data_IF_923757808973
#
_entry.id   IF_923757808973
#
_cell.length_a   1.000
_cell.length_b   1.000
_cell.length_c   1.000
_cell.angle_alpha   90.00
_cell.angle_beta   90.00
_cell.angle_gamma   90.00
#
_symmetry.space_group_name_H-M   'P 1'
#
loop_
_entity.id
_entity.type
_entity.pdbx_description
1 polymer ?
#
# COMPACT_ATOMS: atom_id res chain seq x y z
N UNK A 1 22.33 -11.94 57.07
CA UNK A 1 22.09 -11.15 55.83
C UNK A 1 20.67 -11.08 55.77
N UNK A 2 19.58 -9.91 55.72
CA UNK A 2 18.27 -9.86 55.37
C UNK A 2 18.11 -9.48 54.17
N UNK A 3 18.01 -10.39 53.34
CA UNK A 3 16.99 -8.97 51.88
C UNK A 3 16.06 -8.71 52.23
N UNK A 4 15.81 -7.65 52.30
CA UNK A 4 15.27 -6.50 51.95
C UNK A 4 14.33 -6.74 50.60
N UNK A 5 13.41 -7.75 50.45
CA UNK A 5 12.76 -7.97 48.79
C UNK A 5 11.71 -6.38 48.93
N UNK A 6 12.09 -5.31 48.08
CA UNK A 6 11.32 -4.05 47.55
C UNK A 6 10.02 -4.87 46.68
N UNK A 7 9.05 -4.14 47.22
CA UNK A 7 7.46 -4.52 46.75
C UNK A 7 7.26 -3.95 44.94
N UNK A 8 7.57 -4.51 44.06
CA UNK A 8 7.30 -4.32 43.07
C UNK A 8 5.70 -3.49 42.43
N UNK A 9 6.12 -2.17 42.77
CA UNK A 9 4.54 -1.07 42.70
C UNK A 9 4.31 -2.09 41.03
N UNK A 10 3.17 -2.39 40.91
CA UNK A 10 2.48 -2.59 40.23
C UNK A 10 2.14 -1.60 39.34
N UNK A 11 2.90 -0.77 37.90
CA UNK A 11 2.20 0.29 37.04
C UNK A 11 0.60 0.23 37.07
N UNK A 12 0.07 1.48 37.47
CA UNK A 12 -1.12 1.67 36.98
C UNK A 12 -1.40 1.38 35.34
N UNK A 13 -2.26 0.75 34.59
CA UNK A 13 -2.44 1.06 33.57
C UNK A 13 -2.51 2.24 33.24
N UNK A 14 -1.69 2.82 32.01
CA UNK A 14 -1.53 4.27 31.62
C UNK A 14 -2.94 4.53 30.60
N UNK A 15 -3.81 5.31 31.26
CA UNK A 15 -5.20 6.02 31.14
C UNK A 15 -4.82 6.19 29.37
N UNK A 16 -5.10 5.81 28.31
CA UNK A 16 -4.79 6.07 27.06
C UNK A 16 -5.85 7.20 26.68
N UNK A 17 -5.34 8.14 25.77
CA UNK A 17 -6.01 8.99 25.15
C UNK A 17 -7.05 8.98 24.66
N UNK A 18 -8.49 9.02 24.63
CA UNK A 18 -9.70 8.70 24.78
C UNK A 18 -9.61 9.62 23.05
N UNK A 19 -8.84 10.25 22.48
CA UNK A 19 -8.46 10.25 21.20
C UNK A 19 -7.82 8.71 20.59
N UNK A 20 -7.62 8.09 20.98
CA UNK A 20 -6.85 6.98 20.33
C UNK A 20 -8.10 5.83 20.21
N UNK A 21 -9.18 6.12 20.70
CA UNK A 21 -10.16 5.15 20.84
C UNK A 21 -11.20 5.74 19.31
N UNK A 22 -11.48 7.02 19.36
CA UNK A 22 -12.03 7.71 17.94
C UNK A 22 -10.84 6.90 16.73
N UNK A 23 -9.88 7.62 17.01
CA UNK A 23 -8.70 7.19 15.65
C UNK A 23 -8.63 5.59 15.26
N UNK A 24 -9.09 4.61 16.36
CA UNK A 24 -9.01 3.38 15.85
C UNK A 24 -10.57 3.07 15.29
N UNK A 25 -11.76 3.78 15.65
CA UNK A 25 -12.82 3.87 15.17
C UNK A 25 -12.56 4.20 13.71
N UNK A 26 -12.25 5.22 13.65
CA UNK A 26 -11.63 5.97 12.16
C UNK A 26 -11.08 4.89 11.07
N UNK A 27 -10.28 4.46 11.68
CA UNK A 27 -9.37 3.31 11.08
C UNK A 27 -10.38 1.78 10.56
N UNK A 28 -10.98 1.50 11.28
CA UNK A 28 -11.30 0.49 11.40
C UNK A 28 -13.18 0.93 10.18
N UNK A 29 -13.47 1.72 10.29
CA UNK A 29 -14.59 2.21 9.57
C UNK A 29 -14.13 2.34 7.76
N UNK A 30 -12.65 3.03 7.86
CA UNK A 30 -12.23 3.27 6.95
C UNK A 30 -11.65 2.19 5.95
N UNK A 31 -11.37 1.08 6.69
CA UNK A 31 -10.89 -0.52 6.12
C UNK A 31 -11.99 -1.31 5.97
N UNK A 32 -12.98 -0.93 6.59
CA UNK A 32 -14.58 -1.44 6.41
C UNK A 32 -15.59 -1.06 4.68
N UNK A 33 -15.23 0.34 4.34
CA UNK A 33 -15.53 1.05 3.38
C UNK A 33 -14.24 0.77 2.02
N UNK A 34 -13.15 0.41 2.78
CA UNK A 34 -12.01 0.42 1.32
C UNK A 34 -12.54 -1.68 1.13
N UNK A 35 -12.53 -2.43 2.24
CA UNK A 35 -13.16 -3.88 1.58
C UNK A 35 -14.50 -4.08 1.13
N UNK A 36 -15.62 -3.26 1.49
CA UNK A 36 -16.69 -3.10 0.49
C UNK A 36 -16.46 -2.05 -0.66
N UNK A 37 -15.69 -1.93 -1.21
CA UNK A 37 -15.47 -0.65 -2.28
C UNK A 37 -16.41 0.06 -2.07
N UNK A 38 -16.77 1.13 -0.97
CA UNK A 38 -17.71 2.12 -1.12
C UNK A 38 -17.13 3.18 -0.95
N UNK A 39 -16.61 3.67 -1.98
CA UNK A 39 -15.90 5.14 -2.45
C UNK A 39 -16.57 6.25 -1.64
N UNK A 40 -17.62 6.50 -1.44
CA UNK A 40 -17.99 7.61 -0.56
C UNK A 40 -17.99 7.49 0.71
N UNK A 41 -17.89 6.36 1.36
CA UNK A 41 -17.90 6.23 2.63
C UNK A 41 -16.43 6.51 3.03
N UNK A 42 -15.49 6.16 2.35
CA UNK A 42 -14.29 5.98 2.26
C UNK A 42 -13.93 7.11 2.54
N UNK A 43 -14.36 7.74 1.26
CA UNK A 43 -14.43 9.59 1.13
C UNK A 43 -14.66 10.42 2.32
N UNK A 44 -15.72 9.87 2.95
CA UNK A 44 -16.06 10.63 4.63
C UNK A 44 -15.19 10.83 6.00
N UNK A 45 -14.30 9.46 5.61
CA UNK A 45 -12.79 9.90 6.35
C UNK A 45 -11.99 10.17 6.26
N UNK A 46 -11.91 11.57 4.89
CA UNK A 46 -11.02 12.29 4.37
C UNK A 46 -11.32 13.66 4.63
N UNK A 47 -10.30 14.47 4.79
CA UNK A 47 -10.29 15.85 4.98
C UNK A 47 -10.86 16.51 4.20
N UNK A 48 -11.72 17.55 3.29
CA UNK A 48 -12.17 17.96 2.29
C UNK A 48 -11.31 18.05 1.18
N UNK A 49 -10.14 19.17 2.00
CA UNK A 49 -8.89 19.23 1.69
C UNK A 49 -7.76 18.39 1.36
N UNK A 50 -7.81 17.12 1.14
CA UNK A 50 -6.70 15.69 1.63
C UNK A 50 -5.96 16.28 0.82
N UNK A 51 -4.74 15.65 0.81
CA UNK A 51 -3.54 15.65 0.23
C UNK A 51 -3.39 13.88 0.19
N UNK A 52 -4.01 13.29 -1.15
CA UNK A 52 -3.38 11.84 -1.47
C UNK A 52 -2.46 11.63 -2.28
N UNK A 53 -0.78 11.10 -1.54
CA UNK A 53 0.21 10.51 -2.52
C UNK A 53 0.07 8.78 -2.80
N UNK A 54 -0.29 8.81 -3.98
CA UNK A 54 -0.49 7.12 -3.83
C UNK A 54 1.11 6.04 -3.93
N UNK A 55 0.95 5.03 -4.16
CA UNK A 55 2.30 3.88 -4.38
C UNK A 55 3.16 4.18 -5.65
N UNK A 56 1.69 4.55 -6.67
CA UNK A 56 2.00 5.43 -8.08
C UNK A 56 2.76 6.17 -8.47
N UNK A 57 3.13 7.21 -7.82
CA UNK A 57 3.71 8.78 -7.80
C UNK A 57 2.55 9.63 -7.97
N UNK A 58 1.44 9.03 -8.24
CA UNK A 58 0.29 10.06 -8.90
C UNK A 58 -0.47 10.87 -7.20
N UNK A 59 -0.87 12.23 -7.44
CA UNK A 59 -0.58 13.43 -6.26
C UNK A 59 -2.76 13.13 -6.34
N UNK A 60 -3.16 13.17 -5.36
CA UNK A 60 -5.07 13.28 -5.87
C UNK A 60 -4.96 14.89 -4.46
N UNK A 61 -5.68 15.41 -5.16
CA UNK A 61 -5.95 16.84 -4.45
C UNK A 61 -7.71 16.75 -3.80
N UNK A 62 -7.71 17.33 -2.60
CA UNK A 62 -9.49 16.99 -2.03
C UNK A 62 -9.97 15.52 -2.19
N UNK A 63 -11.16 15.61 -1.99
CA UNK A 63 -12.17 14.56 -2.16
C UNK A 63 -12.40 14.00 -3.53
N UNK A 64 -12.78 15.41 -3.83
CA UNK A 64 -12.82 14.90 -5.75
C UNK A 64 -11.62 14.20 -6.74
N UNK A 65 -10.43 14.87 -6.37
CA UNK A 65 -9.24 14.41 -6.80
C UNK A 65 -9.45 12.45 -6.79
N UNK A 66 -9.32 12.24 -5.07
CA UNK A 66 -9.29 10.69 -4.55
C UNK A 66 -10.47 10.44 -5.26
N UNK A 67 -11.81 10.55 -5.55
CA UNK A 67 -12.49 10.40 -6.11
C UNK A 67 -12.37 9.39 -7.25
N UNK A 68 -12.35 10.78 -7.91
CA UNK A 68 -11.78 10.56 -9.59
C UNK A 68 -10.52 9.74 -9.94
N UNK A 69 -9.54 9.45 -9.06
CA UNK A 69 -8.71 8.20 -8.74
C UNK A 69 -9.10 6.80 -8.61
N UNK A 70 -9.92 6.68 -7.88
CA UNK A 70 -10.43 5.51 -7.58
C UNK A 70 -11.32 4.92 -8.20
N UNK A 71 -11.83 5.86 -8.78
CA UNK A 71 -13.39 5.54 -9.92
C UNK A 71 -12.21 4.95 -11.13
N UNK A 72 -11.45 6.07 -11.64
CA UNK A 72 -10.56 5.40 -12.74
C UNK A 72 -9.98 3.78 -12.34
N UNK A 73 -9.31 3.79 -10.85
CA UNK A 73 -8.70 2.66 -11.17
C UNK A 73 -9.89 1.27 -10.94
N UNK A 74 -10.50 1.46 -10.44
CA UNK A 74 -11.66 0.52 -9.84
C UNK A 74 -12.90 0.45 -10.66
N UNK A 75 -13.58 1.19 -11.09
CA UNK A 75 -14.78 0.92 -11.35
C UNK A 75 -15.17 1.59 -13.00
N UNK A 76 -14.54 2.80 -13.12
CA UNK A 76 -14.42 2.88 -14.62
C UNK A 76 -14.58 2.17 -15.47
N UNK A 77 -14.44 2.08 -17.37
CA UNK A 77 -15.14 1.88 -18.26
C UNK A 77 -13.07 1.71 -18.52
N UNK A 78 -12.77 2.24 -18.28
CA UNK A 78 -10.60 1.38 -18.52
C UNK A 78 -9.67 1.01 -17.18
N UNK A 79 -11.13 0.82 -16.48
CA UNK A 79 -10.23 0.32 -14.90
C UNK A 79 -8.97 -0.86 -15.40
N UNK A 80 -8.10 -0.37 -14.21
CA UNK A 80 -6.71 -1.32 -14.54
C UNK A 80 -6.93 -2.02 -13.49
N UNK A 81 -7.57 -2.00 -12.33
CA UNK A 81 -8.08 -3.17 -11.29
C UNK A 81 -9.18 -3.63 -11.34
N UNK A 82 -9.11 -5.07 -11.52
CA UNK A 82 -10.48 -5.96 -11.34
C UNK A 82 -10.94 -6.51 -10.25
N UNK A 83 -10.20 -6.61 -8.99
CA UNK A 83 -10.29 -6.69 -7.38
C UNK A 83 -9.30 -6.26 -6.78
N UNK A 84 -9.89 -5.28 -5.68
CA UNK A 84 -8.38 -5.09 -4.61
C UNK A 84 -9.03 -5.13 -3.57
N UNK A 85 -7.70 -5.52 -2.53
CA UNK A 85 -8.03 -5.77 -1.07
C UNK A 85 -6.67 -5.16 -0.54
N UNK A 86 -7.16 -4.44 0.41
CA UNK A 86 -6.23 -4.11 1.45
C UNK A 86 -6.36 -4.30 3.09
N UNK A 87 -5.22 -4.59 3.70
CA UNK A 87 -5.04 -5.18 5.03
C UNK A 87 -4.58 -3.92 5.65
N UNK A 88 -5.02 -3.00 6.25
CA UNK A 88 -4.00 -1.83 6.73
C UNK A 88 -3.52 -2.31 8.89
N UNK A 89 -2.59 -2.46 8.86
CA UNK A 89 -1.92 -2.55 10.38
C UNK A 89 -1.30 -1.16 10.17
N UNK A 90 -1.73 -0.58 11.93
CA UNK A 90 -0.60 0.62 12.37
C UNK A 90 0.54 0.05 13.25
N UNK A 91 1.81 0.72 12.99
CA UNK A 91 2.63 -0.09 13.66
C UNK A 91 2.91 0.86 15.35
N UNK A 92 2.21 1.72 15.89
CA UNK A 92 2.43 2.29 17.30
C UNK A 92 0.97 3.16 17.33
N UNK A 93 0.52 3.37 18.63
CA UNK A 93 -0.10 4.55 18.74
C UNK A 93 -0.20 5.77 18.08
N UNK A 94 -0.99 6.69 17.55
CA UNK A 94 -0.72 7.62 17.15
C UNK A 94 -0.28 8.96 17.66
N UNK A 95 1.11 9.38 16.91
CA UNK A 95 1.50 10.40 17.83
C UNK A 95 0.80 11.85 17.90
N UNK A 96 0.16 12.23 19.04
CA UNK A 96 -0.80 13.15 19.15
C UNK A 96 -0.08 14.28 19.58
N UNK A 97 -0.03 15.78 18.70
CA UNK A 97 0.54 16.74 18.83
C UNK A 97 -0.80 17.89 18.96
N UNK A 98 -0.85 17.79 20.41
CA UNK A 98 -2.29 18.71 21.12
C UNK A 98 -3.63 17.96 21.19
N UNK A 99 -4.55 18.47 20.94
CA UNK A 99 -5.94 17.65 20.81
C UNK A 99 -6.42 18.20 19.55
N UNK A 100 -5.53 17.95 18.51
CA UNK A 100 -6.89 18.31 17.30
C UNK A 100 -5.88 17.74 16.19
N UNK A 101 -4.32 17.69 16.28
CA UNK A 101 -3.71 16.94 15.39
C UNK A 101 -2.17 15.49 15.58
N UNK A 102 -2.70 14.65 15.19
CA UNK A 102 -2.28 13.20 15.06
C UNK A 102 -1.34 12.91 13.69
N UNK A 103 -0.32 12.08 14.12
CA UNK A 103 0.66 11.53 13.25
C UNK A 103 0.39 10.11 13.01
N UNK A 104 0.16 9.06 12.35
CA UNK A 104 -0.37 8.18 12.00
C UNK A 104 0.61 7.35 10.76
N UNK A 105 1.30 6.08 10.87
CA UNK A 105 1.86 5.47 10.10
C UNK A 105 2.03 3.62 10.23
N UNK A 106 2.23 3.05 9.36
CA UNK A 106 2.20 1.87 9.41
C UNK A 106 2.53 0.57 7.80
N UNK A 107 2.05 -0.44 7.89
CA UNK A 107 1.69 -0.97 6.63
C UNK A 107 0.46 -1.35 5.99
N UNK A 108 0.15 -1.84 5.21
CA UNK A 108 -0.54 -2.44 4.22
C UNK A 108 -0.29 -3.32 3.67
N UNK A 109 -0.82 -4.72 3.71
CA UNK A 109 -0.48 -5.60 2.93
C UNK A 109 -1.90 -5.62 1.26
N UNK A 110 -1.12 -5.23 0.02
CA UNK A 110 -2.41 -4.70 -0.83
C UNK A 110 -2.71 -6.17 -1.71
N UNK A 111 -3.23 -6.40 -2.66
CA UNK A 111 -3.66 -7.37 -3.55
C UNK A 111 -4.40 -7.03 -4.46
N UNK A 112 -3.61 -6.93 -5.61
CA UNK A 112 -4.93 -6.33 -6.78
C UNK A 112 -4.38 -7.25 -8.15
N UNK A 113 -5.63 -7.65 -8.67
CA UNK A 113 -6.11 -8.39 -9.85
C UNK A 113 -6.42 -7.28 -10.40
N UNK A 114 -5.43 -7.39 -11.87
CA UNK A 114 -4.65 -6.77 -12.98
C UNK A 114 -5.98 -7.22 -13.93
N UNK A 115 -6.87 -6.25 -14.49
CA UNK A 115 -7.52 -6.20 -15.97
C UNK A 115 -6.95 -7.08 -16.60
N UNK A 116 -5.26 -7.26 -17.20
CA UNK A 116 -4.36 -8.10 -18.43
C UNK A 116 -4.38 -9.81 -17.18
N UNK A 117 -5.17 -9.94 -16.29
CA UNK A 117 -4.92 -11.49 -15.66
C UNK A 117 -4.45 -11.73 -14.76
N UNK A 118 -3.40 -10.82 -14.43
CA UNK A 118 -2.24 -10.68 -13.53
C UNK A 118 -2.82 -10.46 -12.32
N UNK A 119 -2.54 -11.12 -11.11
CA UNK A 119 -2.53 -10.90 -9.78
C UNK A 119 -0.85 -10.60 -8.77
N UNK A 120 -1.24 -9.07 -8.36
CA UNK A 120 0.01 -8.65 -7.53
C UNK A 120 -0.41 -8.50 -5.95
N UNK A 121 0.34 -9.00 -5.34
CA UNK A 121 0.55 -9.04 -3.91
C UNK A 121 2.13 -8.39 -3.55
N UNK A 122 1.83 -7.09 -2.15
CA UNK A 122 2.95 -6.70 -2.21
C UNK A 122 2.49 -5.90 -0.66
N UNK A 123 3.84 -5.67 0.07
CA UNK A 123 3.21 -4.45 1.46
C UNK A 123 4.04 -3.17 0.78
N UNK A 124 2.61 -2.12 1.47
CA UNK A 124 3.07 -0.89 1.33
C UNK A 124 3.15 -0.42 2.59
N UNK A 125 4.30 0.79 2.72
CA UNK A 125 4.06 1.58 3.92
C UNK A 125 3.50 2.70 3.69
N UNK A 126 2.45 3.22 4.67
CA UNK A 126 2.17 4.27 4.85
C UNK A 126 2.37 5.21 5.70
N UNK A 127 1.71 6.54 5.69
CA UNK A 127 1.90 7.80 6.89
C UNK A 127 0.64 8.60 6.80
N UNK A 128 -0.21 8.69 7.48
CA UNK A 128 -1.43 9.68 7.45
C UNK A 128 -0.86 10.90 8.55
N UNK A 129 -1.29 11.91 8.33
CA UNK A 129 -1.93 13.06 9.05
C UNK A 129 -3.35 13.66 9.43
N UNK A 130 -3.46 13.10 10.76
CA UNK A 130 -4.98 13.53 11.07
C UNK A 130 -5.09 14.87 11.39
N UNK A 131 -6.11 15.14 11.79
CA UNK A 131 -6.91 16.48 12.20
C UNK A 131 -7.90 16.34 13.10
N UNK A 132 -8.24 16.81 14.07
CA UNK A 132 -9.74 16.71 14.18
C UNK A 132 -10.58 18.45 13.97
N UNK A 133 -11.32 18.17 13.12
CA UNK A 133 -12.22 19.49 13.00
C UNK A 133 -13.86 18.44 13.39
N UNK A 134 -14.85 20.03 13.88
CA UNK A 134 -15.87 19.86 14.64
C UNK A 134 -16.22 18.39 15.40
N UNK A 135 -14.84 17.93 16.02
CA UNK A 135 -15.19 17.03 17.32
C UNK A 135 -14.92 15.58 16.60
N UNK A 136 -14.45 16.12 14.96
CA UNK A 136 -14.52 13.98 14.52
C UNK A 136 -13.13 14.67 13.62
N UNK A 137 -12.50 13.11 13.94
CA UNK A 137 -11.19 13.04 13.18
C UNK A 137 -11.15 12.88 11.62
N UNK A 138 -10.34 13.53 10.55
CA UNK A 138 -10.03 12.85 9.43
C UNK A 138 -9.23 13.03 8.79
N UNK A 139 -8.40 12.42 8.09
CA UNK A 139 -7.32 12.23 7.50
C UNK A 139 -7.20 13.29 6.30
N UNK A 140 -5.96 14.15 6.89
CA UNK A 140 -5.54 15.55 6.20
C UNK A 140 -4.76 15.30 4.74
N UNK A 141 -3.89 14.28 5.13
CA UNK A 141 -2.60 14.00 4.27
C UNK A 141 -2.52 11.89 4.63
N UNK A 142 -2.50 11.55 2.97
CA UNK A 142 -2.48 10.26 3.18
C UNK A 142 -0.78 10.53 2.18
N UNK A 143 0.17 9.24 2.74
CA UNK A 143 1.56 9.07 1.69
C UNK A 143 1.15 7.46 1.86
N UNK A 144 1.53 6.68 0.80
CA UNK A 144 1.60 5.22 0.46
C UNK A 144 2.67 5.19 -0.37
N UNK A 145 4.28 4.19 -0.15
CA UNK A 145 4.96 3.87 -0.96
C UNK A 145 5.24 2.53 -0.61
N UNK A 146 6.01 2.03 -1.91
CA UNK A 146 6.61 0.54 -1.52
C UNK A 146 8.03 0.54 -1.97
N UNK A 147 8.49 -0.78 -1.50
CA UNK A 147 9.80 -0.63 -1.43
C UNK A 147 10.59 -0.93 -3.36
N UNK A 148 11.35 0.60 -3.11
CA UNK A 148 11.88 0.36 -4.36
C UNK A 148 12.97 -0.52 -5.31
N UNK A 149 13.47 -1.25 -4.00
CA UNK A 149 14.27 -2.57 -4.36
C UNK A 149 14.23 -3.88 -4.07
N UNK A 150 12.90 -4.16 -3.84
CA UNK A 150 12.35 -5.19 -3.79
C UNK A 150 10.65 -5.18 -3.86
N UNK A 151 10.26 -5.37 -4.66
CA UNK A 151 8.66 -5.39 -5.73
C UNK A 151 8.41 -6.14 -6.72
N UNK A 152 6.85 -6.14 -6.82
CA UNK A 152 6.36 -7.20 -7.94
C UNK A 152 6.64 -6.68 -9.02
N UNK A 153 6.98 -5.53 -9.22
CA UNK A 153 7.14 -5.07 -10.62
C UNK A 153 8.83 -5.48 -10.98
N UNK A 154 9.93 -4.96 -10.15
CA UNK A 154 11.01 -5.19 -10.18
C UNK A 154 11.01 -7.22 -10.73
N UNK A 155 10.42 -8.00 -9.61
CA UNK A 155 10.42 -9.09 -9.78
C UNK A 155 10.66 -9.72 -11.39
N UNK A 156 8.69 -9.10 -12.23
CA UNK A 156 8.92 -9.27 -13.15
C UNK A 156 9.34 -8.86 -14.12
N UNK A 157 10.52 -7.78 -14.22
CA UNK A 157 10.85 -7.58 -15.05
C UNK A 157 12.41 -8.79 -14.85
N UNK A 158 13.09 -9.30 -13.74
CA UNK A 158 13.84 -9.99 -13.70
C UNK A 158 13.53 -10.91 -14.33
N UNK A 159 12.11 -11.76 -13.79
CA UNK A 159 11.80 -12.86 -14.97
C UNK A 159 11.70 -12.98 -16.35
N UNK A 160 11.16 -11.91 -16.62
CA UNK A 160 11.05 -11.70 -18.20
C UNK A 160 12.71 -11.59 -18.58
N UNK A 161 13.35 -11.12 -18.20
CA UNK A 161 14.78 -10.66 -18.70
C UNK A 161 14.97 -12.11 -18.48
N UNK A 162 15.07 -13.18 -17.87
CA UNK A 162 15.78 -14.43 -17.63
C UNK A 162 14.99 -15.16 -19.22
N UNK A 163 13.56 -15.51 -19.43
CA UNK A 163 12.73 -15.43 -20.16
C UNK A 163 13.37 -15.22 -21.55
N UNK A 164 13.01 -14.29 -21.95
CA UNK A 164 14.02 -12.97 -23.22
C UNK A 164 15.76 -13.69 -23.45
N UNK A 165 16.56 -13.79 -22.32
CA UNK A 165 17.86 -14.20 -22.44
C UNK A 165 17.64 -15.59 -23.01
N UNK A 166 16.90 -16.70 -22.21
CA UNK A 166 17.25 -17.71 -23.08
C UNK A 166 16.23 -18.66 -23.93
N UNK A 167 15.49 -17.38 -24.50
CA UNK A 167 14.75 -17.64 -25.84
C UNK A 167 15.75 -17.24 -26.98
N UNK A 168 16.60 -16.01 -26.77
CA UNK A 168 17.64 -15.88 -27.50
C UNK A 168 18.99 -16.51 -27.66
N UNK A 169 19.48 -17.11 -26.03
CA UNK A 169 20.47 -18.55 -26.30
C UNK A 169 20.06 -19.58 -26.90
N UNK A 170 18.77 -20.14 -26.95
CA UNK A 170 18.26 -21.04 -27.92
C UNK A 170 18.25 -20.72 -29.10
N UNK A 171 18.03 -20.00 -29.93
CA UNK A 171 17.89 -19.37 -31.30
C UNK A 171 19.21 -19.35 -31.86
N UNK A 172 19.93 -18.24 -31.11
CA UNK A 172 21.72 -18.12 -31.19
C UNK A 172 22.52 -19.57 -31.61
N UNK A 173 21.61 -20.44 -30.55
CA UNK A 173 22.82 -21.63 -30.67
C UNK A 173 21.79 -22.48 -31.65
N UNK A 174 20.59 -22.91 -32.11
CA UNK A 174 19.92 -23.12 -33.72
C UNK A 174 20.52 -22.41 -34.44
N UNK A 175 20.51 -21.14 -34.87
CA UNK A 175 21.12 -20.55 -35.97
C UNK A 175 22.57 -21.09 -36.01
N UNK A 176 23.86 -21.35 -35.04
CA UNK A 176 24.96 -21.50 -35.29
C UNK A 176 25.35 -22.93 -35.89
N UNK A 177 24.22 -23.97 -35.39
CA UNK A 177 24.08 -24.88 -35.62
C UNK A 177 23.76 -24.95 -37.21
N UNK A 178 22.38 -24.36 -37.44
CA UNK A 178 21.86 -24.23 -38.75
C UNK A 178 23.15 -24.06 -39.91
N UNK A 179 23.95 -22.94 -39.48
CA UNK A 179 25.51 -22.03 -40.46
C UNK A 179 26.64 -23.04 -40.59
N UNK A 180 26.84 -23.85 -39.20
CA UNK A 180 27.79 -24.44 -39.22
C UNK A 180 27.48 -25.97 -40.03
N UNK A 181 26.41 -26.39 -40.33
CA UNK A 181 25.88 -27.55 -41.49
C UNK A 181 26.02 -26.93 -42.86
N UNK A 182 25.83 -25.78 -42.87
CA UNK A 182 26.03 -25.11 -44.07
C UNK A 182 27.38 -25.48 -44.69
N UNK A 183 27.78 -24.66 -43.94
CA UNK A 183 29.66 -24.60 -44.57
C UNK A 183 30.20 -25.92 -44.11
N UNK A 184 29.77 -26.84 -43.88
CA UNK A 184 30.03 -28.61 -44.67
C UNK A 184 29.48 -29.18 -45.07
N UNK A 185 28.59 -28.40 -46.05
CA UNK A 185 28.03 -29.63 -47.12
C UNK A 185 28.61 -28.56 -48.58
N UNK A 186 29.06 -27.73 -47.99
CA UNK A 186 29.79 -26.78 -49.24
C UNK A 186 31.41 -26.64 -49.48
N UNK A 187 32.16 -27.59 -48.35
CA UNK A 187 33.24 -28.16 -48.73
C UNK A 187 33.25 -29.85 -48.95
#
# INVERSE_FOLDING_TARGET
>A
MLFLSAPLLAQAPAIEDPAHNELRALRDGLQDAIRKGDIERELSYLHPNVIVTWQNAEVSRGRDGVRKYLERMLNGPAKIVKAYRSEVTVDELTALYGSTTGISYGSSHEHLDLMTGTSVDFTARWSATLIKEDGKWLIANLHASSNLFDNPMLAMAKQMSYIIGGVCLLAGVALGFLLGRRRKAAR
#
